data_IF_568035739384
#
_entry.id   IF_568035739384
#
_cell.length_a   1.000
_cell.length_b   1.000
_cell.length_c   1.000
_cell.angle_alpha   90.00
_cell.angle_beta   90.00
_cell.angle_gamma   90.00
#
_symmetry.space_group_name_H-M   'P 1'
#
loop_
_entity.id
_entity.type
_entity.pdbx_description
1 polymer ?
#
# COMPACT_ATOMS: atom_id res chain seq x y z
N UNK A 1 -9.82 -0.81 -13.54
CA UNK A 1 -8.73 -0.83 -14.16
C UNK A 1 -8.41 1.12 -14.07
N UNK A 2 -9.66 1.97 -15.06
CA UNK A 2 -9.40 3.10 -15.18
C UNK A 2 -9.00 3.90 -14.01
N UNK A 3 -9.92 3.99 -12.70
CA UNK A 3 -9.33 4.58 -11.64
C UNK A 3 -7.93 4.73 -11.82
N UNK A 4 -7.06 3.67 -11.36
CA UNK A 4 -5.55 3.92 -11.20
C UNK A 4 -5.21 4.26 -12.62
N UNK A 5 -5.42 4.48 -13.25
CA UNK A 5 -4.95 5.04 -15.37
C UNK A 5 -5.23 6.39 -14.57
N UNK A 6 -6.27 7.14 -14.20
CA UNK A 6 -6.73 8.52 -13.71
C UNK A 6 -5.70 8.84 -12.79
N UNK A 7 -5.50 8.38 -11.38
CA UNK A 7 -5.14 8.59 -10.84
C UNK A 7 -2.68 8.17 -11.21
N UNK A 8 -2.58 7.59 -12.36
CA UNK A 8 -1.32 8.17 -12.66
C UNK A 8 -0.92 9.22 -13.54
N UNK A 9 -2.40 9.41 -14.36
CA UNK A 9 -2.48 10.85 -15.17
C UNK A 9 -1.86 11.78 -14.46
N UNK A 10 -3.10 11.86 -13.34
CA UNK A 10 -3.10 13.14 -12.35
C UNK A 10 -1.60 13.37 -12.01
N UNK A 11 -1.13 12.33 -11.33
CA UNK A 11 0.05 12.47 -10.64
C UNK A 11 1.88 12.94 -11.88
N UNK A 12 1.41 12.29 -13.50
CA UNK A 12 2.12 12.52 -14.59
C UNK A 12 2.27 13.79 -14.99
N UNK A 13 0.71 13.58 -15.41
CA UNK A 13 0.45 14.88 -16.62
C UNK A 13 0.12 16.52 -15.51
N UNK A 14 0.28 16.52 -14.40
CA UNK A 14 0.39 17.69 -14.06
C UNK A 14 2.22 18.72 -13.97
N UNK A 15 1.87 19.83 -13.48
CA UNK A 15 3.04 20.33 -12.52
C UNK A 15 3.28 19.70 -11.04
N UNK A 16 4.50 19.35 -11.21
CA UNK A 16 4.90 18.94 -9.73
C UNK A 16 4.48 20.14 -8.77
N UNK A 17 3.76 19.48 -7.98
CA UNK A 17 2.99 20.43 -6.75
C UNK A 17 2.57 19.65 -5.59
N UNK A 18 2.67 20.35 -4.39
CA UNK A 18 2.39 19.57 -2.91
C UNK A 18 2.41 20.53 -2.08
N UNK A 19 0.82 20.40 -1.08
CA UNK A 19 0.43 21.33 -0.33
C UNK A 19 0.87 20.57 0.97
N UNK A 20 1.73 19.41 1.13
CA UNK A 20 2.24 19.14 1.88
C UNK A 20 3.59 19.54 2.81
N UNK A 21 3.57 19.92 4.08
CA UNK A 21 4.23 20.69 4.63
C UNK A 21 5.77 20.18 4.86
N UNK A 22 6.18 18.70 4.51
CA UNK A 22 6.86 17.86 4.99
C UNK A 22 7.81 17.90 3.86
N UNK A 23 7.69 18.82 2.78
CA UNK A 23 8.27 18.97 1.63
C UNK A 23 9.53 19.53 1.47
N UNK A 24 9.36 20.75 2.81
CA UNK A 24 9.98 21.47 3.36
C UNK A 24 11.49 20.72 4.10
N UNK A 25 10.84 20.30 4.84
CA UNK A 25 11.58 19.77 5.61
C UNK A 25 12.66 18.12 5.23
N UNK A 26 11.88 17.49 4.13
CA UNK A 26 12.60 16.52 3.46
C UNK A 26 13.38 17.41 2.47
N UNK A 27 13.44 18.78 1.99
CA UNK A 27 14.40 19.45 1.15
C UNK A 27 15.45 19.72 1.61
N UNK A 28 14.86 20.52 2.92
CA UNK A 28 16.36 20.93 4.29
C UNK A 28 17.49 19.87 4.07
N UNK A 29 16.47 18.61 4.69
CA UNK A 29 17.54 17.92 5.57
C UNK A 29 18.05 17.22 3.95
N UNK A 30 17.83 16.79 2.74
CA UNK A 30 18.38 16.83 1.51
C UNK A 30 19.64 17.42 1.26
N UNK A 31 19.06 18.82 1.71
CA UNK A 31 20.33 19.71 1.60
C UNK A 31 21.20 19.83 2.61
N UNK A 32 20.83 19.81 3.70
CA UNK A 32 21.59 19.62 5.02
C UNK A 32 23.07 18.32 4.42
N UNK A 33 22.22 17.09 4.02
CA UNK A 33 22.82 16.06 3.96
C UNK A 33 23.98 16.04 2.96
N UNK A 34 23.76 16.99 1.99
CA UNK A 34 24.74 17.17 0.61
C UNK A 34 26.18 17.89 1.12
N UNK A 35 25.74 18.79 2.29
CA UNK A 35 26.69 19.93 2.79
C UNK A 35 27.77 19.19 3.86
N UNK A 36 26.84 18.13 4.97
CA UNK A 36 27.78 17.35 5.98
C UNK A 36 28.28 16.01 5.36
N UNK A 37 27.87 15.26 4.65
CA UNK A 37 28.82 14.21 3.93
C UNK A 37 29.73 14.22 3.61
N UNK A 38 30.06 15.68 2.69
CA UNK A 38 31.92 15.79 2.31
C UNK A 38 32.51 16.35 3.88
N UNK A 39 31.73 16.78 4.48
CA UNK A 39 32.75 17.33 5.61
C UNK A 39 32.82 16.04 6.60
N UNK A 40 31.98 14.98 7.18
CA UNK A 40 32.03 13.89 7.58
C UNK A 40 33.23 13.38 7.36
N UNK A 41 33.75 13.79 5.81
CA UNK A 41 34.80 12.69 5.28
C UNK A 41 36.12 13.52 5.54
N UNK A 42 36.31 15.01 5.76
CA UNK A 42 37.37 15.42 6.22
C UNK A 42 37.47 15.76 7.70
N UNK A 43 36.60 15.01 8.50
CA UNK A 43 36.68 15.04 9.97
C UNK A 43 37.77 14.20 10.73
N UNK A 44 38.66 15.00 11.78
CA UNK A 44 39.57 14.20 12.00
C UNK A 44 38.90 13.85 13.75
N UNK A 45 39.51 12.55 13.84
CA UNK A 45 39.23 11.86 15.22
C UNK A 45 40.41 12.23 16.07
N UNK A 46 40.09 12.66 17.21
CA UNK A 46 41.32 13.11 18.23
C UNK A 46 41.15 12.05 19.22
N UNK A 47 42.83 11.31 19.51
CA UNK A 47 42.68 10.33 20.37
C UNK A 47 41.67 10.59 21.77
N UNK A 48 40.95 9.77 22.35
CA UNK A 48 40.29 10.21 23.94
C UNK A 48 38.62 11.15 23.83
N UNK A 49 38.30 11.50 22.58
CA UNK A 49 37.48 12.21 22.19
C UNK A 49 36.31 11.37 21.64
N UNK A 50 34.91 11.50 22.26
CA UNK A 50 33.80 11.09 20.83
C UNK A 50 33.67 11.74 20.00
N UNK A 51 33.76 13.00 19.85
CA UNK A 51 33.62 14.09 19.08
C UNK A 51 34.41 14.33 17.87
N UNK A 52 34.01 14.53 16.69
CA UNK A 52 34.37 14.73 15.27
C UNK A 52 35.13 15.95 14.72
N UNK A 53 35.73 16.49 14.23
CA UNK A 53 36.21 17.60 14.46
C UNK A 53 36.64 18.60 13.18
N UNK A 54 35.92 19.22 12.22
CA UNK A 54 36.12 19.71 10.60
C UNK A 54 37.42 21.51 10.87
N UNK A 55 37.73 21.54 10.58
CA UNK A 55 38.87 23.01 10.31
C UNK A 55 38.06 23.71 9.56
N UNK A 56 37.24 24.94 10.83
CA UNK A 56 36.25 26.22 9.72
C UNK A 56 36.87 26.62 8.69
N UNK A 57 38.16 26.45 8.20
CA UNK A 57 38.50 26.73 6.74
C UNK A 57 38.06 25.68 5.71
N UNK A 58 37.94 24.63 5.77
CA UNK A 58 37.33 24.02 5.34
C UNK A 58 35.80 23.90 4.92
N UNK A 59 34.66 24.37 6.37
CA UNK A 59 33.55 25.22 5.77
C UNK A 59 33.50 25.81 4.67
N UNK A 60 34.37 27.00 4.58
CA UNK A 60 34.27 28.32 3.88
C UNK A 60 34.99 27.97 2.18
N UNK A 61 36.26 26.79 2.42
CA UNK A 61 36.00 26.79 1.22
C UNK A 61 35.21 25.61 -0.03
N UNK A 62 34.39 25.09 0.94
CA UNK A 62 33.05 24.09 0.05
C UNK A 62 32.13 25.49 0.21
N UNK A 63 31.82 26.19 0.53
CA UNK A 63 30.62 27.21 0.29
C UNK A 63 30.70 28.20 -0.81
N UNK A 64 32.32 28.82 -0.73
CA UNK A 64 32.42 29.83 -1.82
C UNK A 64 33.26 29.33 -3.27
N UNK A 65 33.04 27.85 -3.06
CA UNK A 65 33.74 27.43 -4.80
C UNK A 65 33.08 26.90 -5.46
N UNK A 66 31.66 27.02 -5.83
CA UNK A 66 31.01 26.42 -6.84
C UNK A 66 30.54 27.20 -7.73
N UNK A 67 30.17 26.62 -9.09
CA UNK A 67 29.96 27.64 -10.56
C UNK A 67 28.68 27.46 -9.95
N UNK A 68 28.24 28.34 -10.71
CA UNK A 68 25.96 28.61 -10.29
C UNK A 68 25.83 27.49 -11.78
N UNK A 69 25.99 27.25 -12.37
CA UNK A 69 25.67 25.56 -12.83
C UNK A 69 25.47 24.53 -12.54
N UNK A 70 25.87 24.53 -11.60
CA UNK A 70 26.74 23.17 -10.90
C UNK A 70 25.48 23.32 -9.57
N UNK A 71 25.52 24.38 -8.83
CA UNK A 71 24.37 24.91 -7.56
C UNK A 71 23.48 24.42 -8.42
N UNK A 72 22.87 25.39 -9.35
CA UNK A 72 21.54 25.17 -9.65
C UNK A 72 21.53 24.00 -10.33
N UNK A 73 22.00 22.91 -10.66
CA UNK A 73 21.76 21.55 -11.34
C UNK A 73 21.31 20.54 -9.80
N UNK A 74 22.11 20.97 -8.70
CA UNK A 74 21.92 20.40 -8.06
C UNK A 74 20.78 20.61 -6.82
N UNK A 75 20.49 21.50 -6.82
CA UNK A 75 19.17 22.45 -6.30
C UNK A 75 18.31 21.87 -7.14
N UNK A 76 18.11 21.79 -8.14
CA UNK A 76 17.17 21.68 -8.89
C UNK A 76 16.87 19.80 -8.75
N UNK A 77 18.25 18.56 -8.78
CA UNK A 77 18.17 17.45 -8.27
C UNK A 77 17.38 16.93 -6.84
N UNK A 78 17.85 18.32 -6.15
CA UNK A 78 17.39 17.82 -4.85
C UNK A 78 15.91 18.57 -3.97
N UNK A 79 15.13 19.03 -5.50
CA UNK A 79 13.89 19.52 -5.39
C UNK A 79 13.49 18.56 -5.82
N UNK A 80 13.47 18.01 -7.00
CA UNK A 80 12.94 16.95 -7.70
C UNK A 80 12.92 15.58 -6.92
N UNK A 81 14.22 15.24 -6.59
CA UNK A 81 14.20 13.80 -5.27
C UNK A 81 13.37 13.95 -4.34
N UNK A 82 13.26 14.98 -3.90
CA UNK A 82 12.17 15.19 -2.62
C UNK A 82 10.92 15.26 -2.87
N UNK A 83 10.85 16.32 -3.93
CA UNK A 83 9.55 16.18 -4.63
C UNK A 83 8.63 14.24 -4.78
N UNK A 84 9.55 13.85 -5.17
CA UNK A 84 9.55 12.42 -5.86
C UNK A 84 9.16 11.31 -4.74
N UNK A 85 10.17 11.45 -3.78
CA UNK A 85 9.80 10.64 -2.44
C UNK A 85 8.34 11.19 -1.97
N UNK A 86 8.25 11.94 -1.66
CA UNK A 86 6.58 12.71 -1.47
C UNK A 86 5.40 12.20 -2.56
N UNK A 87 5.86 12.25 -3.33
CA UNK A 87 4.47 11.63 -4.87
C UNK A 87 4.29 10.06 -4.38
N UNK A 88 5.37 9.60 -4.59
CA UNK A 88 5.38 8.03 -4.76
C UNK A 88 4.91 7.43 -3.36
N UNK A 89 4.82 8.28 -2.01
CA UNK A 89 4.31 7.76 -0.92
C UNK A 89 2.46 8.13 -1.15
N UNK A 90 2.15 8.85 -1.26
CA UNK A 90 1.37 9.62 -1.80
C UNK A 90 0.41 9.01 -2.86
N UNK A 91 1.07 8.52 -3.94
CA UNK A 91 0.22 7.37 -5.03
C UNK A 91 0.15 6.30 -4.24
N UNK A 92 0.96 5.79 -3.55
CA UNK A 92 0.83 4.48 -2.93
C UNK A 92 -0.30 3.80 -2.07
N UNK A 93 -0.42 5.44 -1.12
CA UNK A 93 -1.49 5.68 0.21
C UNK A 93 -2.56 5.59 -0.69
N UNK A 94 -2.93 6.90 -1.78
CA UNK A 94 -4.25 6.78 -2.43
C UNK A 94 -4.75 5.43 -3.14
N UNK A 95 -3.77 4.74 -3.49
CA UNK A 95 -3.84 3.28 -4.19
C UNK A 95 -4.68 2.43 -3.52
N UNK A 96 -4.02 2.43 -2.36
CA UNK A 96 -4.53 1.12 -1.25
C UNK A 96 -5.98 1.80 -0.77
N UNK A 97 -6.04 2.93 -0.78
CA UNK A 97 -7.18 3.71 0.07
C UNK A 97 -8.27 3.68 -1.32
N UNK A 98 -7.89 3.59 -2.12
CA UNK A 98 -9.34 3.90 -3.37
C UNK A 98 -9.24 2.48 -4.14
N UNK A 99 -8.55 2.19 -4.84
CA UNK A 99 -8.36 1.11 -5.77
C UNK A 99 -8.79 0.13 -5.01
N UNK A 100 -7.88 -0.42 -3.75
CA UNK A 100 -7.71 -2.18 -3.30
C UNK A 100 -8.92 -1.66 -2.28
N UNK A 101 -8.99 -0.75 -0.95
CA UNK A 101 -10.20 -0.39 0.06
C UNK A 101 -11.36 -0.46 -0.50
N UNK A 102 -11.80 0.39 -1.50
CA UNK A 102 -12.45 1.06 -1.49
C UNK A 102 -13.21 0.47 -2.87
N UNK A 103 -12.42 0.31 -4.28
CA UNK A 103 -13.36 -0.79 -5.13
C UNK A 103 -13.17 -1.81 -5.22
N UNK A 104 -12.40 -2.65 -4.02
CA UNK A 104 -12.18 -4.28 -4.31
C UNK A 104 -12.84 -5.08 -3.22
N UNK A 105 -12.76 -4.25 -2.02
CA UNK A 105 -13.15 -4.54 -0.67
C UNK A 105 -14.15 -4.02 0.15
N UNK A 106 -14.23 -2.88 0.31
CA UNK A 106 -15.31 -2.59 1.29
C UNK A 106 -15.94 -1.84 0.73
N UNK A 107 -16.14 -0.82 -0.40
CA UNK A 107 -16.97 -0.21 -1.19
C UNK A 107 -18.68 -1.02 -1.51
N UNK A 108 -19.56 -0.13 -1.61
CA UNK A 108 -20.82 -0.77 -2.47
C UNK A 108 -20.76 -1.64 -3.29
N UNK A 109 -20.30 -1.11 -4.29
CA UNK A 109 -20.14 -1.90 -5.28
C UNK A 109 -18.92 -2.90 -5.73
N UNK A 110 -18.29 -3.20 -4.68
CA UNK A 110 -16.95 -4.35 -3.89
C UNK A 110 -17.74 -5.58 -4.65
N UNK A 111 -16.50 -6.17 -5.45
CA UNK A 111 -17.12 -7.90 -5.59
C UNK A 111 -17.28 -8.50 -4.38
N UNK A 112 -16.58 -8.40 -3.28
CA UNK A 112 -17.24 -8.69 -1.70
C UNK A 112 -17.74 -8.21 -1.83
N UNK A 113 -18.61 -7.59 -1.71
CA UNK A 113 -19.77 -7.25 -1.36
C UNK A 113 -21.21 -7.68 -2.31
N UNK A 114 -21.01 -8.43 -3.21
CA UNK A 114 -21.88 -9.16 -3.88
C UNK A 114 -22.66 -10.53 -3.22
N UNK A 115 -22.03 -10.93 -2.67
CA UNK A 115 -21.85 -12.31 -1.55
C UNK A 115 -22.21 -11.57 -0.19
N UNK A 116 -23.97 -10.98 0.21
CA UNK A 116 -24.00 -10.08 1.22
C UNK A 116 -25.50 -11.04 1.33
N UNK A 117 -25.60 -10.93 2.97
CA UNK A 117 -27.16 -11.57 3.31
C UNK A 117 -28.25 -10.69 2.45
N UNK A 118 -28.01 -9.97 2.31
CA UNK A 118 -29.00 -9.52 1.24
C UNK A 118 -29.26 -10.09 0.11
N UNK A 119 -28.49 -10.16 -0.68
CA UNK A 119 -28.22 -11.19 -1.91
C UNK A 119 -28.75 -12.53 -1.71
N UNK A 120 -28.31 -13.00 -0.20
CA UNK A 120 -28.70 -14.72 0.04
C UNK A 120 -30.22 -14.53 0.64
N UNK A 121 -31.18 -13.70 1.26
CA UNK A 121 -32.32 -13.15 1.06
C UNK A 121 -33.09 -13.49 0.19
N UNK A 122 -32.44 -12.78 -1.00
CA UNK A 122 -33.62 -12.45 -2.28
C UNK A 122 -33.17 -13.26 -3.25
N UNK A 123 -32.54 -14.59 -2.68
CA UNK A 123 -32.66 -15.75 -3.38
C UNK A 123 -33.74 -16.59 -3.95
N UNK A 124 -34.53 -16.78 -4.66
CA UNK A 124 -35.38 -17.95 -5.12
C UNK A 124 -35.27 -19.23 -4.43
N UNK A 125 -36.35 -20.37 -4.43
CA UNK A 125 -36.53 -21.80 -3.61
C UNK A 125 -35.66 -22.27 -4.65
N UNK A 126 -35.93 -21.77 -6.23
CA UNK A 126 -35.13 -22.76 -6.96
C UNK A 126 -33.84 -22.53 -7.33
N UNK A 127 -33.83 -20.85 -7.20
CA UNK A 127 -32.28 -21.22 -7.15
C UNK A 127 -30.92 -21.46 -5.62
N UNK A 128 -31.92 -21.31 -5.12
CA UNK A 128 -31.16 -22.28 -3.71
C UNK A 128 -31.00 -23.93 -4.04
N UNK A 129 -32.02 -24.28 -4.58
CA UNK A 129 -32.18 -25.59 -4.92
C UNK A 129 -30.80 -25.50 -5.81
N UNK A 130 -30.84 -24.65 -6.56
CA UNK A 130 -29.52 -24.64 -7.97
C UNK A 130 -28.26 -24.03 -7.10
N UNK A 131 -28.01 -23.91 -6.78
CA UNK A 131 -26.56 -23.64 -5.55
C UNK A 131 -26.08 -24.05 -4.37
N UNK A 132 -27.36 -24.87 -3.50
CA UNK A 132 -26.76 -25.50 -2.32
C UNK A 132 -28.23 -26.34 -1.91
N UNK A 133 -28.51 -26.76 -3.02
CA UNK A 133 -29.61 -28.32 -3.42
C UNK A 133 -28.22 -29.33 -3.55
N UNK A 134 -29.21 -30.58 -3.12
CA UNK A 134 -28.12 -32.17 -3.01
C UNK A 134 -27.96 -32.08 -4.40
N UNK A 135 -27.25 -33.27 -4.83
CA UNK A 135 -27.85 -33.72 -6.36
C UNK A 135 -28.97 -35.01 -6.00
N UNK A 136 -29.49 -35.30 -6.58
CA UNK A 136 -30.52 -36.54 -6.69
C UNK A 136 -29.55 -37.78 -6.09
N UNK A 137 -28.29 -38.15 -6.48
CA UNK A 137 -28.21 -39.17 -6.23
C UNK A 137 -27.15 -39.30 -4.38
N UNK A 138 -27.26 -38.18 -3.98
CA UNK A 138 -26.89 -37.98 -2.41
C UNK A 138 -27.82 -38.03 -2.26
N UNK A 139 -29.30 -37.89 -2.44
CA UNK A 139 -30.95 -37.40 -1.52
C UNK A 139 -31.11 -38.60 -1.81
N UNK A 140 -30.80 -39.72 -2.84
CA UNK A 140 -31.20 -40.99 -2.51
C UNK A 140 -30.78 -41.96 -2.05
N UNK A 141 -29.15 -42.33 -1.69
CA UNK A 141 -28.67 -42.55 -0.90
C UNK A 141 -28.75 -42.30 0.85
N UNK A 142 -28.93 -40.59 0.89
CA UNK A 142 -29.19 -39.99 2.25
C UNK A 142 -30.66 -41.07 2.28
N UNK A 143 -31.77 -41.47 1.98
CA UNK A 143 -33.11 -41.73 2.08
C UNK A 143 -32.75 -43.29 2.04
N UNK A 144 -32.13 -43.90 1.76
CA UNK A 144 -32.04 -45.53 1.57
C UNK A 144 -30.98 -45.54 2.83
N UNK A 145 -29.89 -44.71 3.43
CA UNK A 145 -29.06 -45.05 4.77
C UNK A 145 -30.59 -44.96 6.02
N UNK A 146 -30.84 -43.86 6.01
CA UNK A 146 -32.09 -43.49 6.70
C UNK A 146 -32.43 -44.62 7.36
N UNK A 147 -33.48 -45.45 6.05
CA UNK A 147 -34.40 -46.09 6.46
C UNK A 147 -33.51 -47.21 6.86
N UNK A 148 -32.08 -47.88 6.57
CA UNK A 148 -31.36 -48.87 7.12
C UNK A 148 -30.91 -48.79 8.21
N UNK A 149 -30.77 -47.45 9.19
CA UNK A 149 -30.58 -47.09 10.54
C UNK A 149 -31.75 -47.22 11.33
N UNK A 150 -33.31 -46.48 10.62
CA UNK A 150 -34.32 -47.19 11.25
C UNK A 150 -34.70 -48.57 11.49
N UNK A 151 -34.22 -49.37 10.84
CA UNK A 151 -34.60 -50.78 10.49
C UNK A 151 -33.92 -51.37 11.75
N UNK A 152 -32.32 -50.93 11.78
CA UNK A 152 -31.38 -51.47 12.65
C UNK A 152 -31.34 -50.89 14.07
N UNK A 153 -31.89 -49.54 14.29
CA UNK A 153 -32.79 -49.16 15.62
C UNK A 153 -33.67 -50.05 15.83
N UNK A 154 -34.76 -50.45 15.13
CA UNK A 154 -35.77 -51.30 15.42
C UNK A 154 -35.50 -52.81 15.69
N UNK A 155 -34.59 -53.35 15.53
CA UNK A 155 -33.62 -54.55 15.21
C UNK A 155 -33.22 -54.68 16.55
N UNK A 156 -32.92 -53.42 17.09
CA UNK A 156 -32.24 -53.24 18.05
C UNK A 156 -32.75 -53.35 19.54
N UNK A 157 -34.22 -52.85 19.39
CA UNK A 157 -35.35 -52.91 20.35
C UNK A 157 -36.38 -54.21 20.62
N UNK A 158 -35.96 -55.11 19.71
CA UNK A 158 -36.53 -56.68 19.63
C UNK A 158 -36.04 -57.06 20.36
N UNK A 159 -34.40 -57.00 20.60
CA UNK A 159 -33.26 -57.95 20.80
C UNK A 159 -33.44 -57.76 22.84
#
# INVERSE_FOLDING_TARGET
>A
MDHTRFLLAIERGGRPSTFNHYFADTLQNKRAERLYKPLLQKATHVLGSKCQYVEVGEIRRRTVSKKNSEQVCEDILDTLTSYYKLARKRFVDVLCQHVISHYLLEGAESPTRLFSPEFVMGLDADQLESIAGEDEESKEQRQVLQRDVKNLEAALKVL
#
